data_IF_365910444026
#
_entry.id   IF_365910444026
#
_cell.length_a   1.000
_cell.length_b   1.000
_cell.length_c   1.000
_cell.angle_alpha   90.00
_cell.angle_beta   90.00
_cell.angle_gamma   90.00
#
_symmetry.space_group_name_H-M   'P 1'
#
loop_
_entity.id
_entity.type
_entity.pdbx_description
1 polymer ?
#
# COMPACT_ATOMS: atom_id res chain seq x y z
N UNK A 1 -20.68 -17.98 -27.15
CA UNK A 1 -20.86 -16.83 -26.66
C UNK A 1 -22.59 -16.32 -27.20
N UNK A 2 -22.92 -16.61 -26.28
CA UNK A 2 -24.53 -15.89 -26.41
C UNK A 2 -24.35 -14.26 -26.26
N UNK A 3 -25.08 -13.64 -27.42
CA UNK A 3 -24.79 -12.17 -27.60
C UNK A 3 -25.57 -11.78 -26.63
N UNK A 4 -25.42 -10.26 -25.95
CA UNK A 4 -26.00 -9.68 -25.03
C UNK A 4 -27.41 -9.47 -24.77
N UNK A 5 -27.32 -9.36 -26.54
CA UNK A 5 -29.14 -8.89 -27.00
C UNK A 5 -29.96 -9.64 -27.00
N UNK A 6 -29.47 -11.41 -27.11
CA UNK A 6 -30.28 -12.06 -26.66
C UNK A 6 -31.05 -12.65 -25.96
N UNK A 7 -30.09 -12.37 -24.48
CA UNK A 7 -30.47 -12.50 -23.07
C UNK A 7 -31.98 -11.90 -22.96
N UNK A 8 -31.16 -10.12 -22.91
CA UNK A 8 -32.43 -9.17 -23.14
C UNK A 8 -33.62 -9.77 -23.50
N UNK A 9 -33.80 -9.75 -24.76
CA UNK A 9 -34.80 -10.32 -25.44
C UNK A 9 -35.82 -11.19 -24.90
N UNK A 10 -35.34 -12.03 -24.50
CA UNK A 10 -35.47 -13.38 -23.77
C UNK A 10 -35.82 -13.27 -22.30
N UNK A 11 -35.30 -12.08 -21.51
CA UNK A 11 -36.18 -11.56 -20.09
C UNK A 11 -37.71 -11.01 -20.82
N UNK A 12 -37.31 -10.22 -21.32
CA UNK A 12 -38.38 -8.65 -21.67
C UNK A 12 -39.81 -9.86 -22.17
N UNK A 13 -39.69 -11.39 -22.78
CA UNK A 13 -40.76 -12.06 -23.46
C UNK A 13 -41.30 -12.54 -22.27
N UNK A 14 -39.83 -13.23 -21.55
CA UNK A 14 -40.84 -14.08 -20.00
C UNK A 14 -40.92 -12.73 -19.07
N UNK A 15 -41.09 -12.11 -18.76
CA UNK A 15 -41.57 -10.58 -18.00
C UNK A 15 -42.95 -10.19 -18.74
N UNK A 16 -43.25 -10.54 -19.88
CA UNK A 16 -44.58 -10.63 -20.41
C UNK A 16 -45.63 -11.33 -20.36
N UNK A 17 -45.39 -12.71 -20.06
CA UNK A 17 -46.10 -14.00 -20.04
C UNK A 17 -46.47 -14.16 -18.75
N UNK A 18 -45.35 -13.65 -17.53
CA UNK A 18 -45.89 -14.21 -16.05
C UNK A 18 -46.25 -13.20 -15.18
N UNK A 19 -46.16 -12.19 -15.13
CA UNK A 19 -46.70 -10.68 -14.12
C UNK A 19 -45.88 -10.63 -13.04
N UNK A 20 -45.10 -11.58 -12.42
CA UNK A 20 -44.46 -12.07 -11.41
C UNK A 20 -43.02 -12.49 -11.23
N UNK A 21 -42.09 -11.39 -10.99
CA UNK A 21 -40.51 -11.50 -11.10
C UNK A 21 -40.12 -13.06 -10.52
N UNK A 22 -40.73 -13.45 -9.29
CA UNK A 22 -40.46 -14.61 -8.58
C UNK A 22 -40.75 -16.18 -9.72
N UNK A 23 -42.05 -15.71 -10.47
CA UNK A 23 -41.67 -17.09 -11.41
C UNK A 23 -40.69 -16.81 -12.53
N UNK A 24 -40.24 -15.68 -13.12
CA UNK A 24 -39.66 -15.67 -13.76
C UNK A 24 -37.89 -16.24 -13.83
N UNK A 25 -37.65 -15.77 -12.33
CA UNK A 25 -36.18 -16.07 -11.68
C UNK A 25 -36.02 -17.39 -11.94
N UNK A 26 -37.07 -18.13 -10.93
CA UNK A 26 -37.13 -19.29 -11.22
C UNK A 26 -36.78 -20.58 -12.60
N UNK A 27 -37.77 -20.32 -13.30
CA UNK A 27 -37.57 -20.20 -14.47
C UNK A 27 -36.18 -20.57 -15.57
N UNK A 28 -35.63 -19.04 -15.13
CA UNK A 28 -34.68 -18.67 -15.64
C UNK A 28 -33.40 -19.83 -14.44
N UNK A 29 -33.27 -19.74 -13.83
CA UNK A 29 -32.42 -20.66 -12.72
C UNK A 29 -32.48 -22.09 -13.20
N UNK A 30 -33.99 -22.39 -13.31
CA UNK A 30 -34.26 -23.96 -13.69
C UNK A 30 -33.61 -24.50 -15.42
N UNK A 31 -34.11 -23.09 -16.37
CA UNK A 31 -33.13 -23.75 -17.62
C UNK A 31 -31.48 -23.68 -17.41
N UNK A 32 -30.98 -22.91 -16.52
CA UNK A 32 -29.92 -23.31 -16.34
C UNK A 32 -28.53 -24.18 -15.84
N UNK A 33 -29.86 -24.56 -14.86
CA UNK A 33 -29.55 -25.75 -14.26
C UNK A 33 -29.75 -27.48 -15.04
N UNK A 34 -30.21 -27.42 -15.89
CA UNK A 34 -30.69 -28.31 -17.06
C UNK A 34 -30.17 -28.10 -18.26
N UNK A 35 -29.16 -27.09 -18.53
CA UNK A 35 -28.63 -27.25 -20.10
C UNK A 35 -27.70 -28.18 -20.31
N UNK A 36 -27.61 -28.75 -20.90
CA UNK A 36 -26.79 -30.53 -20.91
C UNK A 36 -25.27 -29.73 -21.35
N UNK A 37 -24.59 -29.81 -20.39
CA UNK A 37 -23.21 -29.99 -20.48
C UNK A 37 -22.57 -30.53 -20.96
N UNK A 38 -22.78 -30.43 -22.33
CA UNK A 38 -21.64 -30.75 -23.92
C UNK A 38 -20.43 -30.81 -22.86
N UNK A 39 -19.62 -31.95 -22.89
CA UNK A 39 -18.52 -31.54 -22.31
C UNK A 39 -17.93 -31.83 -23.92
N UNK A 40 -17.53 -31.09 -24.80
CA UNK A 40 -16.69 -30.20 -25.19
C UNK A 40 -15.72 -30.47 -24.44
N UNK A 41 -14.98 -31.34 -24.60
CA UNK A 41 -13.05 -31.04 -24.09
C UNK A 41 -12.69 -30.07 -25.08
N UNK A 42 -12.56 -29.01 -24.68
CA UNK A 42 -12.02 -27.81 -25.01
C UNK A 42 -10.40 -28.05 -24.47
N UNK A 43 -9.46 -28.84 -24.99
CA UNK A 43 -8.37 -28.89 -24.99
C UNK A 43 -7.77 -27.35 -24.31
N UNK A 44 -7.04 -27.39 -22.79
CA UNK A 44 -6.61 -27.01 -22.14
C UNK A 44 -5.45 -27.11 -23.07
N UNK A 45 -5.43 -26.01 -24.45
CA UNK A 45 -3.97 -25.41 -24.32
C UNK A 45 -3.38 -25.04 -23.49
N UNK A 46 -2.75 -24.48 -23.14
CA UNK A 46 -1.38 -24.12 -22.28
C UNK A 46 -1.82 -22.07 -22.38
N UNK A 47 -2.56 -21.44 -21.38
CA UNK A 47 -3.10 -20.58 -21.68
C UNK A 47 -2.02 -20.30 -20.65
N UNK A 48 -0.81 -19.64 -21.27
CA UNK A 48 0.06 -19.14 -21.04
C UNK A 48 -0.50 -17.31 -21.63
N UNK A 49 -0.63 -16.75 -19.60
CA UNK A 49 -1.42 -15.93 -19.79
C UNK A 49 0.07 -14.62 -20.04
N UNK A 50 -0.03 -13.87 -21.06
CA UNK A 50 0.79 -13.08 -21.64
C UNK A 50 1.31 -12.34 -20.62
N UNK A 51 2.38 -12.18 -19.79
CA UNK A 51 3.03 -11.21 -19.14
C UNK A 51 2.18 -10.02 -18.79
N UNK A 52 1.91 -9.07 -17.43
CA UNK A 52 1.89 -8.40 -17.68
C UNK A 52 2.29 -7.02 -18.17
N UNK A 53 3.50 -6.87 -18.09
CA UNK A 53 3.95 -5.58 -19.10
C UNK A 53 3.82 -5.71 -20.71
N UNK A 54 3.39 -6.86 -21.27
CA UNK A 54 3.39 -7.20 -22.45
C UNK A 54 1.33 -6.39 -22.78
N UNK A 55 0.38 -5.83 -21.96
CA UNK A 55 -0.40 -5.10 -22.38
C UNK A 55 -0.69 -3.53 -21.16
N UNK A 56 0.70 -3.25 -20.49
CA UNK A 56 0.24 -2.76 -19.13
C UNK A 56 -0.29 -1.26 -19.65
N UNK A 57 -0.61 -0.87 -19.42
CA UNK A 57 -1.33 1.18 -19.65
C UNK A 57 -0.17 1.90 -19.40
N UNK A 58 0.83 1.52 -18.52
CA UNK A 58 1.94 2.37 -18.25
C UNK A 58 2.32 2.98 -19.69
N UNK A 59 2.92 2.20 -20.14
CA UNK A 59 3.63 2.26 -21.86
C UNK A 59 2.70 2.28 -22.89
N UNK A 60 2.33 3.01 -23.54
CA UNK A 60 1.43 3.66 -24.28
C UNK A 60 1.88 3.49 -25.83
N UNK A 61 3.51 4.30 -26.02
CA UNK A 61 3.83 3.60 -27.03
C UNK A 61 4.69 2.55 -27.40
N UNK A 62 5.14 1.41 -26.03
CA UNK A 62 5.46 0.46 -26.17
C UNK A 62 7.42 1.06 -26.28
N UNK A 63 7.84 1.93 -25.65
CA UNK A 63 9.21 1.64 -25.59
C UNK A 63 9.65 1.40 -24.56
N UNK A 64 9.02 0.69 -23.68
CA UNK A 64 9.39 0.11 -22.43
C UNK A 64 9.62 1.52 -21.31
N UNK A 65 9.36 2.32 -21.50
CA UNK A 65 9.20 3.30 -20.11
C UNK A 65 7.98 4.37 -20.01
N UNK A 66 7.60 4.22 -18.84
CA UNK A 66 6.26 5.18 -18.21
C UNK A 66 5.88 5.78 -19.03
N UNK A 67 4.85 6.46 -19.24
CA UNK A 67 4.58 7.79 -20.18
C UNK A 67 4.41 8.75 -18.84
N UNK A 68 4.51 8.17 -17.59
CA UNK A 68 4.41 8.99 -16.48
C UNK A 68 6.06 10.10 -16.31
N UNK A 69 7.34 9.30 -16.36
CA UNK A 69 8.54 9.96 -16.64
C UNK A 69 8.61 10.79 -17.49
N UNK A 70 8.17 10.74 -18.69
CA UNK A 70 8.24 12.08 -19.82
C UNK A 70 7.44 13.37 -19.12
N UNK A 71 6.51 13.28 -18.50
CA UNK A 71 5.40 14.07 -17.98
C UNK A 71 6.32 14.76 -16.91
N UNK A 72 6.85 13.63 -15.98
CA UNK A 72 7.63 13.93 -14.84
C UNK A 72 8.79 15.38 -15.29
N UNK A 73 9.43 14.79 -15.89
CA UNK A 73 10.80 15.59 -16.96
C UNK A 73 10.37 16.62 -17.44
N UNK A 74 9.07 17.20 -17.87
CA UNK A 74 8.57 18.18 -18.69
C UNK A 74 7.92 19.58 -17.31
N UNK A 75 7.74 18.58 -16.03
CA UNK A 75 6.75 19.10 -15.09
C UNK A 75 7.51 20.54 -14.40
N UNK A 76 6.80 21.18 -14.08
CA UNK A 76 7.28 22.64 -13.06
C UNK A 76 6.78 22.29 -11.88
N UNK A 77 6.16 21.39 -11.61
CA UNK A 77 5.40 21.00 -9.78
C UNK A 77 6.29 20.80 -9.30
N UNK A 78 7.47 19.89 -9.35
CA UNK A 78 8.21 18.86 -8.18
C UNK A 78 9.47 18.73 -9.46
N UNK A 79 10.74 18.78 -8.58
CA UNK A 79 11.86 19.08 -9.05
C UNK A 79 12.12 17.17 -9.38
N UNK A 80 11.19 16.76 -10.52
CA UNK A 80 11.64 15.26 -10.83
C UNK A 80 13.46 15.06 -11.16
N UNK A 81 14.03 16.41 -11.72
CA UNK A 81 14.88 15.94 -12.66
C UNK A 81 15.73 16.71 -11.37
N UNK A 82 16.62 15.81 -10.96
CA UNK A 82 18.04 16.48 -9.73
C UNK A 82 18.97 17.64 -10.66
N UNK A 83 20.22 18.33 -9.83
CA UNK A 83 20.77 19.00 -10.22
C UNK A 83 21.99 18.38 -11.39
N UNK A 84 22.13 17.02 -11.43
CA UNK A 84 22.85 16.07 -12.00
C UNK A 84 22.05 15.39 -13.48
N UNK A 85 20.93 16.32 -13.68
CA UNK A 85 20.02 15.33 -14.87
C UNK A 85 19.99 14.15 -14.39
N UNK A 86 19.33 14.00 -13.29
CA UNK A 86 19.17 12.63 -13.49
C UNK A 86 17.39 12.15 -12.55
N UNK A 87 16.95 11.06 -12.75
CA UNK A 87 15.57 11.10 -12.39
C UNK A 87 15.39 9.73 -11.16
N UNK A 88 14.41 9.73 -10.68
CA UNK A 88 14.60 8.43 -9.75
C UNK A 88 13.72 7.55 -10.60
N UNK A 89 13.99 6.25 -10.13
CA UNK A 89 12.75 4.96 -11.14
C UNK A 89 13.24 3.45 -10.82
N UNK A 90 12.39 2.81 -11.13
CA UNK A 90 12.10 1.32 -10.62
C UNK A 90 12.54 0.72 -11.80
N UNK A 91 13.35 -0.15 -12.65
CA UNK A 91 13.76 -0.88 -13.73
C UNK A 91 13.00 -2.46 -13.21
N UNK A 92 12.22 -2.64 -14.05
CA UNK A 92 11.58 -4.16 -14.11
C UNK A 92 11.96 -4.98 -14.85
N UNK A 93 12.04 -6.52 -14.52
CA UNK A 93 13.18 -7.38 -15.34
C UNK A 93 11.79 -8.56 -15.69
N UNK A 94 12.07 -9.16 -16.67
CA UNK A 94 11.14 -10.56 -17.32
C UNK A 94 11.92 -11.62 -16.43
N UNK A 95 12.70 -11.52 -15.38
CA UNK A 95 13.39 -12.81 -14.19
C UNK A 95 13.72 -11.88 -12.76
N UNK A 96 13.73 -12.41 -11.90
CA UNK A 96 14.12 -11.78 -10.58
C UNK A 96 16.17 -11.30 -10.70
N UNK A 97 15.98 -10.14 -10.38
CA UNK A 97 17.48 -9.45 -10.66
C UNK A 97 18.20 -10.00 -9.94
N UNK A 98 19.66 -10.30 -10.33
CA UNK A 98 20.78 -10.99 -9.78
C UNK A 98 21.96 -9.66 -9.64
N UNK A 99 23.14 -9.44 -8.92
CA UNK A 99 24.04 -8.55 -9.16
C UNK A 99 24.57 -8.11 -10.23
N UNK A 100 24.52 -9.37 -11.39
CA UNK A 100 24.68 -9.51 -12.74
C UNK A 100 24.17 -8.04 -12.99
N UNK A 101 22.74 -8.27 -12.99
CA UNK A 101 21.75 -7.46 -13.31
C UNK A 101 22.30 -5.51 -13.66
N UNK A 102 22.26 -5.53 -12.15
CA UNK A 102 22.56 -4.64 -11.17
C UNK A 102 24.05 -3.94 -11.68
N UNK A 103 25.24 -5.08 -11.54
CA UNK A 103 25.90 -4.44 -12.11
C UNK A 103 26.30 -3.95 -13.83
N UNK A 104 25.07 -4.32 -15.09
CA UNK A 104 25.08 -3.99 -15.85
C UNK A 104 24.21 -2.94 -16.36
N UNK A 105 23.51 -3.04 -15.65
CA UNK A 105 22.78 -1.56 -15.32
C UNK A 105 23.49 0.09 -15.21
N UNK A 106 24.46 -0.58 -13.76
CA UNK A 106 25.67 0.57 -13.57
C UNK A 106 26.78 0.83 -14.46
N UNK A 107 27.22 -0.19 -15.25
CA UNK A 107 28.05 -0.44 -16.29
C UNK A 107 27.80 0.16 -17.46
N UNK A 108 26.54 -0.10 -18.08
CA UNK A 108 25.85 0.45 -19.41
C UNK A 108 25.36 2.11 -19.62
N UNK A 109 24.32 2.25 -18.45
CA UNK A 109 24.09 3.32 -18.25
C UNK A 109 24.14 4.72 -17.05
N UNK A 110 25.44 4.35 -16.34
CA UNK A 110 25.52 5.32 -14.99
C UNK A 110 24.60 4.93 -14.32
N UNK A 111 23.70 4.05 -13.84
CA UNK A 111 22.84 3.16 -13.10
C UNK A 111 23.10 3.93 -11.58
N UNK A 112 22.09 4.26 -10.65
CA UNK A 112 23.09 4.90 -9.33
C UNK A 112 21.93 3.39 -8.62
N UNK A 113 22.42 2.33 -8.44
CA UNK A 113 21.42 1.59 -7.77
C UNK A 113 21.02 2.03 -6.21
N UNK A 114 19.94 2.02 -5.48
CA UNK A 114 19.24 2.39 -4.37
C UNK A 114 19.13 1.36 -3.41
N UNK A 115 18.19 0.44 -4.63
CA UNK A 115 17.29 -0.85 -3.97
C UNK A 115 17.36 -1.87 -5.16
N UNK A 116 17.38 -3.17 -4.70
CA UNK A 116 17.18 -4.37 -5.55
C UNK A 116 16.35 -5.08 -4.61
N UNK A 117 15.43 -5.67 -5.40
CA UNK A 117 13.78 -6.05 -4.51
C UNK A 117 13.86 -7.99 -5.11
N UNK A 118 13.65 -8.72 -4.38
CA UNK A 118 13.29 -10.06 -4.55
C UNK A 118 12.12 -10.32 -4.14
N UNK A 119 10.81 -9.43 -4.06
CA UNK A 119 9.46 -9.80 -4.01
C UNK A 119 8.45 -9.47 -5.23
N UNK A 120 9.53 -8.67 -5.78
CA UNK A 120 8.78 -7.81 -7.12
C UNK A 120 10.40 -8.33 -7.95
N UNK A 121 10.50 -8.55 -9.35
CA UNK A 121 11.23 -8.73 -10.47
C UNK A 121 12.13 -6.66 -10.38
N UNK A 122 12.80 -6.14 -10.02
CA UNK A 122 12.86 -5.11 -9.90
C UNK A 122 14.17 -4.58 -9.21
N UNK A 123 14.52 -3.32 -9.97
CA UNK A 123 15.96 -2.64 -9.27
C UNK A 123 15.18 -1.39 -8.98
N UNK A 124 15.81 -0.27 -8.21
CA UNK A 124 15.16 0.77 -7.62
C UNK A 124 16.46 1.88 -8.12
N UNK A 125 16.32 2.99 -7.86
CA UNK A 125 17.74 3.21 -8.31
C UNK A 125 17.65 4.78 -8.97
N UNK A 126 18.81 5.97 -9.14
CA UNK A 126 18.74 6.90 -10.15
C UNK A 126 19.49 6.70 -11.67
N UNK A 127 18.80 7.76 -13.01
CA UNK A 127 19.30 7.31 -13.98
C UNK A 127 19.48 8.46 -14.92
N UNK A 128 20.85 8.31 -15.39
CA UNK A 128 20.32 10.16 -16.33
C UNK A 128 19.29 10.00 -17.21
N UNK A 129 18.40 11.63 -17.45
CA UNK A 129 17.35 11.22 -17.90
C UNK A 129 17.71 11.16 -19.80
N UNK A 130 19.16 11.28 -20.43
CA UNK A 130 19.75 10.69 -21.51
C UNK A 130 19.59 9.59 -21.81
N UNK A 131 19.86 9.10 -20.68
CA UNK A 131 20.17 7.25 -20.70
C UNK A 131 19.34 6.64 -20.85
N UNK A 132 17.83 7.01 -20.63
CA UNK A 132 16.27 5.91 -20.47
C UNK A 132 16.15 5.39 -21.12
N UNK A 133 16.37 5.56 -22.77
CA UNK A 133 15.70 4.52 -23.98
C UNK A 133 16.98 3.94 -23.86
N UNK A 134 18.52 3.73 -23.95
CA UNK A 134 19.35 3.10 -23.80
C UNK A 134 19.00 2.10 -22.73
N UNK A 135 18.95 1.87 -21.41
CA UNK A 135 18.29 1.68 -20.05
C UNK A 135 17.26 0.09 -20.97
N UNK A 136 15.85 1.11 -21.46
CA UNK A 136 14.76 0.77 -21.92
C UNK A 136 15.44 -1.00 -22.95
N UNK A 137 16.24 -0.91 -23.21
CA UNK A 137 16.90 -2.06 -24.78
C UNK A 137 17.69 -2.87 -23.87
N UNK A 138 17.91 -2.74 -22.67
CA UNK A 138 19.07 -3.59 -21.98
C UNK A 138 18.18 -5.14 -22.05
N UNK A 139 19.12 -6.36 -22.00
CA UNK A 139 18.17 -8.05 -21.75
C UNK A 139 18.11 -7.45 -20.35
N UNK A 140 16.54 -8.19 -20.47
CA UNK A 140 16.20 -8.54 -19.39
C UNK A 140 15.04 -7.21 -19.18
N UNK A 141 15.21 -6.17 -19.07
CA UNK A 141 14.32 -5.10 -19.17
C UNK A 141 13.06 -4.99 -19.65
N UNK A 142 11.71 -5.14 -18.60
CA UNK A 142 10.84 -5.26 -19.31
C UNK A 142 9.45 -3.49 -19.42
N UNK A 143 10.25 -3.10 -18.15
CA UNK A 143 9.60 -1.53 -18.14
C UNK A 143 10.56 -0.49 -17.40
N UNK A 144 10.48 0.66 -17.07
CA UNK A 144 10.78 1.42 -16.88
C UNK A 144 9.66 2.58 -16.21
N UNK A 145 9.94 2.05 -14.86
CA UNK A 145 8.84 3.18 -13.81
C UNK A 145 9.37 4.57 -13.40
N UNK A 146 8.34 5.35 -13.83
CA UNK A 146 8.72 6.50 -12.24
C UNK A 146 8.50 6.36 -11.18
N UNK A 147 10.20 6.19 -10.10
CA UNK A 147 10.01 6.24 -8.82
C UNK A 147 9.17 7.49 -8.04
N UNK A 148 7.47 7.21 -7.82
CA UNK A 148 6.64 8.49 -7.19
C UNK A 148 7.08 8.68 -5.58
N UNK A 149 5.85 9.99 -5.68
CA UNK A 149 6.27 10.54 -4.14
C UNK A 149 5.00 10.12 -3.29
N UNK A 150 5.14 9.57 -1.91
CA UNK A 150 3.91 9.57 -1.24
C UNK A 150 4.25 10.39 -0.05
N UNK A 151 3.14 11.11 0.31
CA UNK A 151 2.98 11.70 1.56
C UNK A 151 2.17 11.33 2.95
N UNK A 152 2.18 11.90 3.89
CA UNK A 152 1.44 11.22 5.29
C UNK A 152 -0.16 11.52 5.40
N UNK A 153 -1.08 11.14 5.81
CA UNK A 153 -2.26 11.55 6.50
C UNK A 153 -2.97 11.02 7.51
N UNK A 154 -3.31 11.97 8.38
CA UNK A 154 -3.81 11.78 10.00
C UNK A 154 -5.09 11.62 10.31
N UNK A 155 -5.47 10.98 11.21
CA UNK A 155 -6.50 10.41 12.06
C UNK A 155 -6.94 10.39 13.37
N UNK A 156 -8.49 10.36 14.40
CA UNK A 156 -8.95 10.18 15.64
C UNK A 156 -10.01 9.17 15.78
N UNK A 157 -9.86 7.75 16.68
CA UNK A 157 -11.24 7.25 17.37
C UNK A 157 -11.27 6.07 17.94
N UNK A 158 -11.70 5.80 19.03
CA UNK A 158 -11.55 4.59 19.76
C UNK A 158 -13.49 4.80 19.96
N UNK A 159 -13.79 5.50 20.78
CA UNK A 159 -14.85 5.30 21.53
C UNK A 159 -16.03 5.12 20.36
N UNK A 160 -16.34 5.85 19.11
CA UNK A 160 -17.30 6.24 18.28
C UNK A 160 -17.32 4.59 17.88
N UNK A 161 -16.07 3.66 17.28
CA UNK A 161 -16.33 2.45 17.24
C UNK A 161 -16.20 1.09 17.96
N UNK A 162 -16.77 1.81 19.39
CA UNK A 162 -17.06 0.87 20.57
C UNK A 162 -15.89 -0.30 20.64
N UNK A 163 -14.44 0.62 20.78
CA UNK A 163 -13.52 -0.64 20.98
C UNK A 163 -13.23 -1.12 22.34
N UNK A 164 -13.30 -0.11 23.56
CA UNK A 164 -13.74 -0.80 24.86
C UNK A 164 -14.83 -1.88 24.96
N UNK A 165 -16.26 -1.81 24.38
CA UNK A 165 -16.40 -3.02 24.17
C UNK A 165 -15.96 -4.15 23.37
N UNK A 166 -15.11 -4.32 23.05
CA UNK A 166 -14.51 -5.41 22.27
C UNK A 166 -13.31 -5.76 23.24
N UNK A 167 -13.13 -4.55 24.08
CA UNK A 167 -12.22 -5.34 25.12
C UNK A 167 -12.68 -6.30 26.73
N UNK A 168 -13.65 -5.23 26.90
CA UNK A 168 -14.60 -6.44 27.82
C UNK A 168 -15.04 -7.24 27.73
N UNK A 169 -15.72 -7.31 26.04
CA UNK A 169 -16.51 -8.54 25.64
C UNK A 169 -15.43 -9.52 25.27
N UNK A 170 -14.23 -9.62 24.63
CA UNK A 170 -13.18 -10.31 24.28
C UNK A 170 -12.27 -10.60 25.03
N UNK A 171 -11.53 -9.56 25.91
CA UNK A 171 -10.10 -9.53 26.28
C UNK A 171 -9.25 -9.16 25.08
N UNK A 172 -9.53 -9.15 23.57
CA UNK A 172 -8.32 -8.45 22.97
C UNK A 172 -7.86 -7.56 23.23
N UNK A 173 -6.62 -7.29 23.32
CA UNK A 173 -6.29 -5.58 23.77
C UNK A 173 -4.80 -5.84 22.41
N UNK A 174 -4.31 -6.98 21.76
CA UNK A 174 -3.53 -7.05 20.91
C UNK A 174 -2.29 -7.70 21.90
N UNK A 175 -2.64 -8.28 23.35
CA UNK A 175 -1.25 -8.97 23.59
C UNK A 175 -0.63 -10.46 22.74
N UNK A 176 0.56 -9.85 22.69
CA UNK A 176 1.19 -11.24 21.88
C UNK A 176 1.40 -11.00 20.15
N UNK A 177 0.73 -9.98 19.94
CA UNK A 177 0.74 -9.27 18.82
C UNK A 177 1.63 -8.77 18.07
N UNK A 178 2.31 -7.79 16.73
CA UNK A 178 2.95 -7.28 16.48
C UNK A 178 3.04 -6.51 15.29
N UNK A 179 2.92 -4.82 15.60
CA UNK A 179 1.89 -3.89 14.60
C UNK A 179 3.42 -3.61 14.05
N UNK A 180 3.46 -3.36 12.26
CA UNK A 180 4.53 -2.53 11.93
C UNK A 180 4.11 -1.24 11.06
N UNK A 181 4.64 -0.09 11.51
CA UNK A 181 3.68 1.48 11.34
C UNK A 181 5.13 1.77 10.26
N UNK A 182 4.58 1.73 9.00
CA UNK A 182 5.41 1.96 7.52
C UNK A 182 5.25 3.82 7.23
N UNK A 183 5.70 4.57 8.19
CA UNK A 183 5.72 5.85 8.03
C UNK A 183 6.71 6.61 8.20
N UNK A 184 7.07 7.92 8.62
CA UNK A 184 7.94 8.21 9.53
C UNK A 184 9.08 8.31 10.05
N UNK A 185 8.57 7.12 11.09
CA UNK A 185 8.99 6.42 12.18
C UNK A 185 8.84 6.42 13.70
N UNK A 186 9.04 6.05 14.73
CA UNK A 186 8.48 6.22 15.66
C UNK A 186 8.92 6.60 16.99
N UNK A 187 8.78 7.38 17.79
CA UNK A 187 9.60 8.05 18.85
C UNK A 187 9.54 6.76 20.10
N UNK A 188 10.52 6.23 20.05
CA UNK A 188 10.48 5.38 21.06
C UNK A 188 10.44 5.29 22.76
N UNK A 189 10.92 7.00 22.84
CA UNK A 189 11.26 7.39 24.46
C UNK A 189 9.94 8.34 24.69
N UNK A 190 8.73 8.33 23.54
CA UNK A 190 7.62 8.87 23.97
C UNK A 190 6.85 7.97 25.05
N UNK A 191 6.80 8.56 26.37
CA UNK A 191 5.91 8.12 27.54
C UNK A 191 4.87 7.29 27.20
N UNK A 192 3.72 7.34 26.19
CA UNK A 192 2.83 6.22 25.81
C UNK A 192 3.63 5.22 24.75
N UNK A 193 5.10 4.92 24.96
CA UNK A 193 5.37 3.92 23.68
C UNK A 193 6.55 3.53 23.58
N UNK A 194 7.30 3.88 25.11
CA UNK A 194 8.27 3.77 25.56
C UNK A 194 8.65 2.37 26.03
N UNK A 195 7.42 2.07 26.71
CA UNK A 195 7.42 0.61 27.82
C UNK A 195 5.78 -0.08 27.21
N UNK A 196 5.11 -1.27 27.51
CA UNK A 196 4.50 -2.04 27.30
C UNK A 196 3.22 -2.02 28.12
N UNK A 197 3.29 -1.47 29.32
CA UNK A 197 2.54 -2.09 30.11
C UNK A 197 2.74 -0.42 31.20
N UNK A 198 3.81 0.51 30.75
CA UNK A 198 4.12 1.68 31.91
C UNK A 198 4.78 1.52 32.96
N UNK A 199 5.16 0.24 33.73
CA UNK A 199 5.59 0.02 34.67
C UNK A 199 7.68 0.14 34.24
N UNK A 200 7.88 0.76 34.40
CA UNK A 200 9.16 1.20 34.40
C UNK A 200 10.13 0.18 35.03
N UNK A 201 9.64 -0.66 35.89
CA UNK A 201 10.39 -1.42 36.67
C UNK A 201 10.45 -3.10 36.05
N UNK A 202 9.63 -3.20 34.80
CA UNK A 202 9.78 -4.25 33.79
C UNK A 202 10.38 -3.83 32.60
N UNK A 203 10.78 -4.56 31.89
CA UNK A 203 11.65 -4.41 30.56
C UNK A 203 11.90 -4.67 29.22
N UNK A 204 10.48 -4.28 28.94
CA UNK A 204 9.78 -4.98 27.96
C UNK A 204 8.96 -3.69 26.92
N UNK A 205 10.11 -3.34 26.19
CA UNK A 205 9.81 -2.62 25.51
C UNK A 205 8.67 -2.33 24.28
N UNK A 206 7.94 -1.41 24.09
CA UNK A 206 6.57 -1.12 23.06
C UNK A 206 7.07 -1.26 21.54
N UNK A 207 8.36 -0.85 21.57
CA UNK A 207 8.84 -0.83 19.68
C UNK A 207 10.07 -1.48 20.40
N UNK A 208 9.55 -2.79 19.33
CA UNK A 208 11.01 -3.98 19.50
C UNK A 208 11.60 -3.95 18.41
N UNK A 209 11.61 -3.41 17.29
CA UNK A 209 12.18 -3.46 15.75
C UNK A 209 11.98 -2.27 15.30
N UNK A 210 13.39 -1.15 14.45
CA UNK A 210 12.86 -0.08 13.56
C UNK A 210 14.25 -0.76 12.74
N UNK A 211 13.41 -0.08 11.35
CA UNK A 211 14.44 0.13 10.19
C UNK A 211 14.09 1.18 9.39
N UNK A 212 15.43 2.22 8.79
CA UNK A 212 14.90 3.52 8.41
C UNK A 212 15.89 3.15 6.91
N UNK A 213 15.04 3.33 5.99
CA UNK A 213 14.95 3.01 4.52
C UNK A 213 15.57 4.43 4.12
N UNK A 214 15.38 5.23 4.65
CA UNK A 214 15.57 6.80 4.54
C UNK A 214 16.83 7.21 4.57
N UNK A 215 17.23 7.06 5.43
CA UNK A 215 18.84 7.40 5.99
C UNK A 215 19.93 6.59 6.31
N UNK A 216 19.13 5.40 6.79
CA UNK A 216 20.14 4.12 7.06
C UNK A 216 20.06 3.14 5.98
N UNK A 217 19.65 2.89 4.98
CA UNK A 217 18.89 1.40 4.53
C UNK A 217 19.98 0.15 3.91
N UNK A 218 20.96 0.24 4.80
CA UNK A 218 21.87 -0.63 5.00
C UNK A 218 21.78 -1.42 6.04
N UNK A 219 21.32 -0.97 7.40
CA UNK A 219 20.80 -1.32 8.51
C UNK A 219 19.93 -2.15 9.05
N UNK A 220 19.52 -3.17 8.50
CA UNK A 220 18.50 -3.87 7.98
C UNK A 220 18.26 -5.04 8.99
N UNK A 221 19.21 -5.49 10.35
CA UNK A 221 19.09 -5.96 11.10
C UNK A 221 17.43 -6.14 11.96
N UNK A 222 17.34 -4.68 12.02
CA UNK A 222 16.07 -4.24 12.91
C UNK A 222 16.33 -4.08 14.02
N UNK A 223 17.89 -4.26 15.38
CA UNK A 223 17.64 -3.63 16.53
C UNK A 223 19.36 -2.71 16.31
N UNK A 224 20.04 -2.42 15.17
CA UNK A 224 20.89 -1.52 15.19
C UNK A 224 20.98 -0.24 14.99
N UNK A 225 19.84 0.65 14.75
CA UNK A 225 19.12 2.21 15.07
C UNK A 225 17.96 1.87 16.31
N UNK A 226 18.16 2.63 17.20
CA UNK A 226 17.27 3.37 18.06
C UNK A 226 15.84 4.05 17.51
N UNK A 227 14.52 3.66 17.36
CA UNK A 227 13.41 3.90 16.94
C UNK A 227 13.28 5.56 17.21
N UNK A 228 13.23 6.02 16.14
CA UNK A 228 12.70 7.42 16.15
C UNK A 228 11.72 8.13 15.37
N UNK A 229 11.22 9.52 15.68
CA UNK A 229 11.01 10.26 14.29
C UNK A 229 11.49 11.79 14.57
N UNK A 230 11.69 11.92 13.20
CA UNK A 230 11.95 13.56 13.09
C UNK A 230 10.64 14.02 12.28
N UNK A 231 9.61 13.74 12.10
CA UNK A 231 8.38 14.49 11.48
C UNK A 231 7.15 14.45 12.66
N UNK A 232 6.98 13.37 12.94
CA UNK A 232 5.63 12.59 14.33
C UNK A 232 4.40 12.25 13.33
N UNK A 233 4.53 12.24 12.44
CA UNK A 233 3.18 11.64 12.21
C UNK A 233 3.19 9.60 12.26
N UNK A 234 4.43 9.24 12.50
CA UNK A 234 4.35 7.71 12.51
C UNK A 234 4.49 7.82 13.92
N UNK A 235 4.47 8.73 14.81
CA UNK A 235 4.18 8.15 16.17
C UNK A 235 3.02 8.45 16.71
N UNK A 236 2.42 9.78 15.97
CA UNK A 236 1.01 9.58 15.96
C UNK A 236 0.18 8.51 16.03
N UNK A 237 0.25 7.63 14.62
CA UNK A 237 -0.58 6.32 13.95
C UNK A 237 -0.17 5.23 15.44
N UNK A 238 1.73 5.27 15.57
CA UNK A 238 1.74 4.43 16.35
C UNK A 238 0.79 4.19 17.93
N UNK A 239 0.41 5.45 18.40
CA UNK A 239 -0.64 5.74 19.70
C UNK A 239 -2.09 5.47 18.97
N UNK A 240 -1.91 6.02 17.64
CA UNK A 240 -3.41 5.21 17.78
C UNK A 240 -3.55 4.16 17.87
N UNK A 241 -2.92 2.87 16.96
CA UNK A 241 -2.66 1.73 16.65
C UNK A 241 -2.57 1.31 18.12
N UNK A 242 -1.50 1.64 19.24
CA UNK A 242 -1.02 0.59 19.89
C UNK A 242 -0.43 1.87 21.34
N UNK A 243 -1.22 2.76 21.45
CA UNK A 243 -0.26 3.54 22.53
C UNK A 243 -1.08 3.49 24.10
N UNK A 244 -0.59 3.22 24.92
CA UNK A 244 -0.40 2.41 26.43
C UNK A 244 -1.60 3.87 27.32
N UNK A 245 -1.71 5.21 26.27
CA UNK A 245 -2.27 6.44 26.84
C UNK A 245 -1.71 6.93 28.08
N UNK A 246 -0.22 6.75 28.55
CA UNK A 246 -0.06 7.29 29.53
C UNK A 246 0.64 8.74 28.57
N UNK A 247 0.62 9.70 30.09
CA UNK A 247 0.69 9.07 31.63
C UNK A 247 -1.04 9.38 31.87
N UNK A 248 -1.80 10.25 31.24
CA UNK A 248 -2.96 10.38 31.55
C UNK A 248 -4.29 9.12 31.37
N UNK A 249 -3.82 8.47 30.57
CA UNK A 249 -4.67 6.93 30.07
C UNK A 249 -5.79 7.72 29.58
N UNK A 250 -6.24 8.97 28.75
CA UNK A 250 -7.03 9.27 28.17
C UNK A 250 -7.17 8.82 26.66
N UNK A 251 -6.17 8.94 26.18
CA UNK A 251 -5.93 8.59 25.02
C UNK A 251 -5.43 6.92 24.34
N UNK A 252 -5.35 6.11 24.81
CA UNK A 252 -5.24 4.33 24.77
C UNK A 252 -5.76 4.36 23.29
N UNK A 253 -4.25 3.49 22.70
CA UNK A 253 -4.44 2.72 21.28
C UNK A 253 -5.65 2.06 21.31
N UNK A 254 -5.87 1.46 20.26
CA UNK A 254 -6.84 0.20 19.29
C UNK A 254 -6.44 -1.14 20.17
N UNK A 255 -5.03 -1.13 19.79
CA UNK A 255 -4.18 -2.40 20.92
C UNK A 255 -3.16 -2.17 21.86
N UNK A 256 -3.70 -1.85 22.96
CA UNK A 256 -2.38 -1.19 23.71
C UNK A 256 -1.97 -2.24 24.55
N UNK A 257 -1.85 -3.57 24.05
CA UNK A 257 -0.80 -4.33 24.79
C UNK A 257 -0.13 -5.02 23.27
N UNK A 258 -0.69 -4.48 22.39
CA UNK A 258 0.34 -4.80 21.03
C UNK A 258 1.75 -4.29 21.02
N UNK A 259 2.86 -4.77 20.94
CA UNK A 259 4.67 -4.59 20.33
C UNK A 259 4.21 -3.69 18.99
N UNK A 260 4.89 -3.26 18.78
CA UNK A 260 5.21 -2.11 17.68
C UNK A 260 6.70 -2.70 16.84
N UNK A 261 6.61 -2.20 15.45
CA UNK A 261 7.86 -2.37 14.55
C UNK A 261 7.68 -0.95 14.08
N UNK A 262 8.63 -0.20 14.01
CA UNK A 262 9.06 1.34 13.58
C UNK A 262 9.86 0.66 11.79
N UNK A 263 8.87 1.44 10.93
CA UNK A 263 10.04 1.22 9.32
C UNK A 263 9.62 2.54 8.89
N UNK A 264 10.52 3.54 9.02
CA UNK A 264 10.97 4.56 8.86
C UNK A 264 11.08 4.57 6.61
N UNK A 265 10.25 5.34 5.97
CA UNK A 265 10.04 5.37 4.63
C UNK A 265 9.86 7.04 4.00
N UNK A 266 9.39 7.26 5.08
CA UNK A 266 9.41 8.75 4.93
C UNK A 266 10.21 10.09 5.80
N UNK A 267 10.54 10.97 4.75
CA UNK A 267 11.74 11.43 5.42
C UNK A 267 10.63 12.94 6.29
N UNK A 268 11.66 13.94 6.97
CA UNK A 268 11.17 14.76 7.84
C UNK A 268 10.27 15.57 7.28
N UNK A 269 9.88 15.88 6.10
CA UNK A 269 9.02 16.66 5.65
C UNK A 269 7.99 15.79 5.14
N UNK A 270 7.65 14.47 5.89
CA UNK A 270 6.72 13.65 5.70
C UNK A 270 6.60 13.19 4.14
N UNK A 271 7.80 13.03 3.27
CA UNK A 271 7.71 12.66 1.93
C UNK A 271 8.07 11.08 2.08
N UNK A 272 8.11 10.45 0.84
CA UNK A 272 9.32 9.44 0.15
C UNK A 272 8.81 8.85 -1.05
N UNK A 273 9.82 8.30 -1.68
CA UNK A 273 9.60 7.41 -3.11
C UNK A 273 9.05 6.17 -2.82
N UNK A 274 8.47 5.90 -4.09
CA UNK A 274 8.27 4.47 -4.36
C UNK A 274 9.27 3.64 -3.77
N UNK A 275 10.19 3.89 -3.76
CA UNK A 275 11.57 2.79 -3.92
C UNK A 275 11.73 3.02 -2.20
N UNK A 276 12.12 4.23 -1.23
CA UNK A 276 12.16 3.74 -0.03
C UNK A 276 10.60 3.02 0.38
N UNK A 277 9.74 3.18 0.05
CA UNK A 277 8.13 2.79 0.42
C UNK A 277 8.29 0.89 0.50
N UNK A 278 9.03 1.10 -0.83
CA UNK A 278 8.53 -0.63 -1.34
C UNK A 278 9.74 -1.33 -0.61
N UNK A 279 10.58 -0.82 -0.27
CA UNK A 279 12.33 -1.19 1.04
C UNK A 279 11.53 -1.57 2.02
N UNK A 280 10.79 -0.53 2.46
CA UNK A 280 10.18 -0.80 4.14
C UNK A 280 9.17 -1.87 3.94
N UNK A 281 8.26 -1.57 2.83
CA UNK A 281 7.40 -3.26 3.04
C UNK A 281 7.88 -4.07 3.10
N UNK A 282 8.87 -4.62 1.98
CA UNK A 282 9.81 -5.67 1.37
C UNK A 282 11.03 -6.48 2.78
N UNK A 283 11.73 -5.05 3.78
CA UNK A 283 12.16 -5.43 5.17
C UNK A 283 10.83 -6.02 6.04
N UNK A 284 9.46 -5.16 6.13
CA UNK A 284 8.71 -6.10 6.82
C UNK A 284 8.48 -7.39 6.56
N UNK A 285 8.04 -7.77 5.48
CA UNK A 285 8.34 -9.13 4.84
C UNK A 285 9.30 -9.80 5.58
N UNK A 286 10.53 -9.52 4.83
CA UNK A 286 11.78 -10.42 5.33
C UNK A 286 11.96 -10.84 7.40
N UNK A 287 11.14 -9.63 7.96
CA UNK A 287 11.11 -9.59 9.08
C UNK A 287 10.39 -10.24 9.53
N UNK A 288 8.91 -10.07 9.01
CA UNK A 288 7.56 -10.89 9.81
C UNK A 288 7.84 -11.88 10.46
N UNK A 289 8.64 -13.37 10.35
CA UNK A 289 8.97 -14.50 11.33
C UNK A 289 9.97 -13.65 12.30
N UNK A 290 10.55 -13.04 12.25
CA UNK A 290 11.59 -12.59 13.63
C UNK A 290 11.43 -11.96 14.52
N UNK A 291 10.17 -10.94 14.18
CA UNK A 291 9.30 -10.09 15.11
C UNK A 291 8.08 -10.30 15.36
N UNK A 292 7.38 -11.59 14.69
CA UNK A 292 5.92 -11.86 14.65
C UNK A 292 5.44 -10.55 14.42
N UNK A 293 5.60 -10.31 13.09
CA UNK A 293 4.86 -9.11 12.76
C UNK A 293 3.90 -9.81 11.77
N UNK A 294 2.65 -9.12 12.10
CA UNK A 294 1.12 -9.67 11.58
C UNK A 294 0.50 -8.86 10.96
N UNK A 295 0.59 -7.56 11.05
CA UNK A 295 -0.22 -6.36 10.67
C UNK A 295 0.47 -5.23 10.42
N UNK A 296 0.53 -4.28 9.36
CA UNK A 296 1.28 -3.17 9.07
C UNK A 296 0.15 -2.08 8.76
N UNK A 297 0.08 -0.95 9.45
CA UNK A 297 -0.54 -0.18 9.05
C UNK A 297 0.59 1.37 7.60
N UNK A 298 -0.07 1.63 7.23
CA UNK A 298 0.31 2.87 5.95
C UNK A 298 -0.29 3.88 5.79
N UNK A 299 -0.34 5.48 6.79
CA UNK A 299 -1.21 6.18 6.56
C UNK A 299 -0.56 7.23 5.92
N UNK A 300 -0.28 6.57 4.35
CA UNK A 300 0.84 7.51 3.37
C UNK A 300 0.04 6.89 2.21
N UNK A 301 -0.23 7.59 0.90
CA UNK A 301 -0.66 7.79 0.02
C UNK A 301 -0.50 9.16 -1.34
N UNK A 302 0.02 8.41 -2.46
CA UNK A 302 0.45 9.99 -3.74
C UNK A 302 -0.67 9.73 -4.21
N UNK A 303 -1.06 10.68 -5.09
CA UNK A 303 -1.69 10.66 -5.86
C UNK A 303 -0.87 10.99 -7.07
N UNK A 304 -0.56 10.16 -8.34
CA UNK A 304 0.39 10.56 -9.06
C UNK A 304 -0.51 12.16 -9.53
N UNK A 305 0.93 12.53 -10.46
CA UNK A 305 0.17 13.88 -11.04
C UNK A 305 0.24 13.73 -12.38
N UNK A 306 -0.21 12.86 -12.61
CA UNK A 306 -1.49 12.15 -13.82
C UNK A 306 -2.05 11.00 -13.90
N UNK A 307 -3.43 11.38 -14.59
CA UNK A 307 -4.49 10.55 -14.17
C UNK A 307 -4.16 8.86 -14.33
N UNK A 308 -3.61 8.40 -13.90
CA UNK A 308 -3.15 7.08 -14.45
C UNK A 308 -2.06 6.39 -13.47
N UNK A 309 -1.94 7.10 -12.45
CA UNK A 309 -1.22 6.46 -11.74
C UNK A 309 -1.70 5.68 -10.21
N UNK A 310 -2.85 4.86 -10.40
CA UNK A 310 -3.09 4.48 -9.20
C UNK A 310 -3.96 2.51 -9.93
N UNK A 311 -2.76 2.75 -10.66
CA UNK A 311 -2.96 1.55 -11.50
C UNK A 311 -2.44 0.64 -10.92
N UNK A 312 -2.93 -1.49 -10.85
CA UNK A 312 -2.52 -2.56 -10.08
C UNK A 312 -1.36 -2.64 -10.68
N UNK A 313 -0.62 -1.62 -11.71
CA UNK A 313 0.53 -2.59 -12.46
C UNK A 313 1.30 -1.70 -11.59
N UNK A 314 1.43 -0.85 -11.18
CA UNK A 314 2.25 0.14 -10.75
C UNK A 314 3.37 -0.99 -9.43
N UNK A 315 4.51 -0.97 -9.65
CA UNK A 315 5.53 -1.52 -8.67
C UNK A 315 4.86 -1.46 -7.32
N UNK A 316 4.46 -0.22 -7.01
CA UNK A 316 4.27 -0.45 -5.41
C UNK A 316 3.20 -0.67 -5.25
N UNK A 317 2.01 -0.81 -5.39
CA UNK A 317 0.84 -1.65 -5.87
C UNK A 317 1.32 -3.27 -5.39
N UNK A 318 1.94 -3.36 -6.90
CA UNK A 318 2.48 -5.05 -6.65
C UNK A 318 2.87 -5.41 -5.27
N UNK A 319 4.29 -4.56 -4.97
CA UNK A 319 4.39 -4.80 -4.00
C UNK A 319 3.90 -5.15 -2.54
N UNK A 320 2.86 -4.01 -2.78
CA UNK A 320 1.74 -4.08 -1.50
C UNK A 320 0.82 -5.59 -1.80
N UNK A 321 0.36 -6.01 -2.83
CA UNK A 321 -0.16 -7.26 -2.36
C UNK A 321 0.73 -8.60 -2.67
N UNK A 322 2.11 -8.37 -2.63
CA UNK A 322 2.93 -9.21 -2.25
C UNK A 322 2.93 -9.58 -0.87
N UNK A 323 2.79 -8.22 -0.73
CA UNK A 323 3.56 -8.63 1.06
C UNK A 323 2.05 -8.94 1.89
N UNK A 324 0.65 -8.67 1.71
CA UNK A 324 0.03 -9.26 1.57
C UNK A 324 -0.44 -10.89 1.80
N UNK A 325 -0.01 -11.26 0.55
CA UNK A 325 0.30 -12.84 -0.41
C UNK A 325 0.87 -13.19 0.78
N UNK A 326 2.07 -12.99 1.13
CA UNK A 326 3.31 -13.18 2.39
C UNK A 326 2.56 -13.57 3.57
N UNK A 327 1.46 -13.24 4.10
CA UNK A 327 1.07 -12.90 4.97
C UNK A 327 0.83 -11.93 6.03
N UNK A 328 0.96 -10.60 5.62
CA UNK A 328 0.85 -9.53 6.31
C UNK A 328 -0.68 -8.81 6.08
N UNK A 329 -1.15 -8.87 6.80
CA UNK A 329 -2.33 -8.14 6.31
C UNK A 329 -2.18 -6.81 6.65
N UNK A 330 -2.22 -5.60 5.56
CA UNK A 330 -1.84 -4.43 5.22
C UNK A 330 -3.06 -3.42 5.29
N UNK A 331 -2.66 -2.57 5.88
CA UNK A 331 -3.95 -1.46 6.18
C UNK A 331 -3.51 -0.45 5.41
N UNK A 332 -4.12 0.51 4.64
CA UNK A 332 -3.77 1.53 3.72
C UNK A 332 -4.88 2.94 3.88
N UNK A 333 -4.27 4.08 3.90
CA UNK A 333 -5.14 5.38 3.63
C UNK A 333 -5.76 5.31 2.00
N UNK A 334 -6.80 5.60 2.24
CA UNK A 334 -7.59 5.73 1.09
C UNK A 334 -7.29 6.94 0.17
N UNK A 335 -6.50 7.95 0.73
CA UNK A 335 -6.23 9.44 0.44
C UNK A 335 -7.29 10.21 0.67
N UNK A 336 -6.79 11.75 1.01
CA UNK A 336 -7.38 12.83 1.00
C UNK A 336 -8.01 13.91 -0.08
N UNK A 337 -8.37 13.03 -1.21
CA UNK A 337 -8.34 14.14 -2.32
C UNK A 337 -9.92 14.60 -2.49
N UNK A 338 -10.62 14.25 -1.87
CA UNK A 338 -11.91 14.41 -1.51
C UNK A 338 -12.88 14.24 -3.15
N UNK A 339 -12.62 13.82 -3.88
CA UNK A 339 -12.97 13.26 -5.41
C UNK A 339 -13.12 11.72 -5.26
N UNK A 340 -14.44 11.62 -6.31
CA UNK A 340 -14.97 10.14 -6.85
C UNK A 340 -13.69 9.54 -7.39
N UNK A 341 -13.76 8.15 -7.30
CA UNK A 341 -12.68 7.75 -8.70
C UNK A 341 -11.03 8.30 -8.02
N UNK A 342 -10.82 8.59 -7.16
CA UNK A 342 -9.12 8.87 -6.95
C UNK A 342 -8.94 8.13 -5.34
N UNK A 343 -9.25 6.84 -5.37
CA UNK A 343 -8.10 6.29 -4.20
C UNK A 343 -6.53 5.72 -4.66
N UNK A 344 -6.11 6.69 -3.73
CA UNK A 344 -4.40 6.54 -4.19
C UNK A 344 -3.49 5.83 -4.17
N UNK A 345 -2.54 5.37 -4.50
CA UNK A 345 -1.82 4.27 -4.16
C UNK A 345 -0.83 4.55 -3.28
N UNK A 346 -0.21 3.70 -2.65
CA UNK A 346 -0.64 1.88 -2.49
C UNK A 346 -2.14 1.59 -2.28
N UNK A 347 -3.05 2.41 -1.97
CA UNK A 347 -4.27 1.84 -1.11
C UNK A 347 -5.34 1.55 -2.21
N UNK A 348 -5.19 1.65 -3.33
CA UNK A 348 -5.90 0.97 -4.51
C UNK A 348 -5.52 -0.42 -5.22
N UNK A 349 -4.65 -0.79 -4.21
CA UNK A 349 -3.91 -2.38 -4.90
C UNK A 349 -5.24 -3.22 -4.47
N UNK A 350 -5.15 -4.23 -4.80
CA UNK A 350 -6.36 -5.55 -5.00
C UNK A 350 -6.37 -5.60 -3.51
N UNK A 351 -5.49 -6.54 -3.08
CA UNK A 351 -5.60 -7.40 -1.42
C UNK A 351 -5.29 -6.44 -0.76
N UNK A 352 -4.84 -5.03 -0.43
CA UNK A 352 -4.70 -4.57 0.66
C UNK A 352 -6.02 -3.96 1.49
N UNK A 353 -6.68 -3.54 2.73
CA UNK A 353 -7.56 -3.38 3.15
C UNK A 353 -7.42 -2.11 3.32
N UNK A 354 -7.90 -1.11 2.20
CA UNK A 354 -8.06 -0.04 2.36
C UNK A 354 -9.39 0.90 3.38
N UNK A 355 -8.65 1.91 3.84
CA UNK A 355 -9.29 2.76 5.05
C UNK A 355 -9.64 3.97 4.47
N UNK A 356 -10.95 4.15 4.63
CA UNK A 356 -11.86 5.43 4.42
C UNK A 356 -11.74 6.30 5.47
N UNK A 357 -12.25 7.86 5.55
CA UNK A 357 -12.14 8.54 6.77
C UNK A 357 -13.63 8.98 6.77
N UNK A 358 -14.03 8.84 8.21
CA UNK A 358 -15.47 9.45 8.69
C UNK A 358 -15.06 10.74 9.47
N UNK A 359 -16.46 11.34 9.45
CA UNK A 359 -16.55 12.26 10.79
C UNK A 359 -16.65 12.01 12.02
N UNK A 360 -16.70 12.49 13.27
CA UNK A 360 -17.32 12.30 14.60
C UNK A 360 -18.65 12.03 14.91
N UNK A 361 -19.43 12.05 13.86
CA UNK A 361 -21.04 12.07 13.09
C UNK A 361 -20.77 10.56 12.48
N UNK A 362 -20.15 9.84 12.09
CA UNK A 362 -20.05 8.69 11.07
C UNK A 362 -20.53 9.49 10.02
N UNK A 363 -20.53 10.38 9.63
CA UNK A 363 -20.37 10.52 7.91
C UNK A 363 -19.44 10.95 7.09
N UNK A 364 -19.54 10.39 6.26
CA UNK A 364 -17.67 10.42 5.39
C UNK A 364 -17.20 11.96 5.27
N UNK A 365 -15.70 12.10 6.21
CA UNK A 365 -15.23 12.85 6.04
C UNK A 365 -14.86 13.00 4.76
N UNK A 366 -15.42 14.47 3.95
CA UNK A 366 -15.23 15.64 2.75
C UNK A 366 -14.28 15.02 2.31
N UNK A 367 -12.86 15.40 3.32
CA UNK A 367 -11.87 15.68 2.28
C UNK A 367 -11.18 13.73 2.20
N UNK A 368 -12.40 12.90 2.48
CA UNK A 368 -11.84 11.24 2.06
C UNK A 368 -11.57 10.80 0.30
N UNK A 369 -10.95 10.21 0.21
CA UNK A 369 -10.65 10.17 -1.25
C UNK A 369 -12.09 8.85 -1.06
N UNK A 370 -12.44 8.45 -2.55
CA UNK A 370 -13.59 7.77 -2.91
C UNK A 370 -13.49 7.23 -4.00
N UNK A 371 -13.79 5.58 -4.17
CA UNK A 371 -13.57 4.75 -5.34
C UNK A 371 -14.78 5.25 -6.26
N UNK A 372 -14.77 4.38 -7.21
CA UNK A 372 -14.08 2.92 -7.69
C UNK A 372 -12.51 3.04 -7.90
N UNK A 373 -11.57 2.57 -7.49
CA UNK A 373 -10.07 2.57 -8.29
C UNK A 373 -10.64 2.89 -10.43
N UNK A 374 -8.94 2.97 -10.85
CA UNK A 374 -9.26 3.12 -12.09
C UNK A 374 -9.94 1.96 -13.27
N UNK A 375 -9.47 0.74 -12.57
CA UNK A 375 -10.02 -0.12 -13.05
C UNK A 375 -11.03 -1.02 -12.28
N UNK A 376 -11.99 0.09 -12.00
CA UNK A 376 -13.57 -0.02 -11.32
C UNK A 376 -13.92 -1.05 -9.87
N UNK A 377 -12.36 -1.48 -9.31
CA UNK A 377 -12.94 -2.01 -7.74
C UNK A 377 -13.56 -1.40 -7.12
N UNK A 378 -14.55 -1.90 -5.79
CA UNK A 378 -14.64 -0.95 -4.69
C UNK A 378 -14.14 -0.47 -3.77
N UNK A 379 -13.30 0.62 -3.50
CA UNK A 379 -12.93 0.90 -2.85
C UNK A 379 -13.10 2.07 -1.95
N UNK A 380 -13.05 2.60 -0.95
CA UNK A 380 -12.12 2.00 0.45
C UNK A 380 -12.96 0.56 0.81
N UNK A 381 -12.37 -0.56 1.60
CA UNK A 381 -12.89 -1.56 2.00
C UNK A 381 -13.78 -1.63 3.04
N UNK A 382 -13.17 -0.38 3.96
CA UNK A 382 -13.79 -0.15 5.38
C UNK A 382 -13.80 1.32 5.29
N UNK A 383 -14.84 2.07 6.69
CA UNK A 383 -14.05 3.15 6.65
C UNK A 383 -14.13 3.51 8.30
N UNK A 384 -13.54 4.61 9.07
CA UNK A 384 -13.26 4.67 10.20
C UNK A 384 -13.36 6.35 10.44
N UNK A 385 -13.45 6.55 11.99
CA UNK A 385 -13.20 7.99 12.02
C UNK A 385 -12.10 8.51 12.28
N UNK A 386 -11.22 9.18 11.18
CA UNK A 386 -10.52 10.35 10.73
C UNK A 386 -10.31 12.12 11.24
N UNK A 387 -11.10 12.29 11.83
CA UNK A 387 -10.83 13.68 11.77
C UNK A 387 -11.06 14.56 13.56
N UNK A 388 -10.11 14.62 13.58
CA UNK A 388 -9.50 15.51 14.64
C UNK A 388 -9.15 14.60 15.63
N UNK A 389 -8.74 13.59 15.67
CA UNK A 389 -7.68 12.88 16.34
C UNK A 389 -6.55 12.88 17.55
N UNK A 390 -6.53 13.01 18.90
CA UNK A 390 -5.58 13.35 19.62
C UNK A 390 -4.35 11.57 19.86
N UNK A 391 -3.48 12.16 19.53
CA UNK A 391 -2.27 10.84 19.75
C UNK A 391 -0.93 11.49 20.17
N UNK A 392 0.15 10.45 20.59
CA UNK A 392 1.13 10.98 20.88
C UNK A 392 1.75 12.14 20.31
N UNK A 393 2.13 13.05 20.49
CA UNK A 393 2.95 14.04 19.50
C UNK A 393 4.72 13.76 19.55
N UNK A 394 5.27 13.94 18.73
CA UNK A 394 6.83 12.99 18.61
C UNK A 394 7.69 14.19 19.65
N UNK A 395 8.66 13.41 20.16
CA UNK A 395 9.62 14.76 21.16
C UNK A 395 8.78 15.45 21.63
N UNK A 396 7.94 15.39 22.68
CA UNK A 396 6.89 15.99 23.45
C UNK A 396 6.84 15.52 24.67
N UNK A 397 6.46 14.69 25.09
CA UNK A 397 6.60 13.80 26.35
C UNK A 397 4.80 13.89 26.91
N UNK A 398 4.12 14.16 25.36
CA UNK A 398 2.55 14.50 26.21
C UNK A 398 1.91 13.74 24.84
#
# INVERSE_FOLDING_TARGET
MTNPCTLNRLIEVLMLHHGDMRAAAITVLTILAFAPLSSSSIGIGDYQESPWWESTSMDRDGDKIHDAIWLAIDSELYDWVDAENTIGVIVDFDHTPTSQDQEMLEREVDFQTQFRYHLIDSIAGRIGVEDLIEASRLPGVVLIELDGILTTQMSDVNDIHGIPMIWEDTGYTGEGSVVSIIDTGIDSDHVGLDDLDDDNSTNDSKVIAFYDAVNNPDKTNGTEIKAYDDQGHGTHCAGITAGTGAPDFVNIGVAPQAQLVGVKVLDEGGSGSFATVMAGMEWTVDKRHDFNIRAASMSLGGFGLIEWTSSEEESVNRMANEMVRSGVALFIAAGNSAVSAQIGTPGSAEDVITVGALDKDTSIAVYSSQGPTEEGRVKPNIAFVGSSVMAPEANSGD
#
